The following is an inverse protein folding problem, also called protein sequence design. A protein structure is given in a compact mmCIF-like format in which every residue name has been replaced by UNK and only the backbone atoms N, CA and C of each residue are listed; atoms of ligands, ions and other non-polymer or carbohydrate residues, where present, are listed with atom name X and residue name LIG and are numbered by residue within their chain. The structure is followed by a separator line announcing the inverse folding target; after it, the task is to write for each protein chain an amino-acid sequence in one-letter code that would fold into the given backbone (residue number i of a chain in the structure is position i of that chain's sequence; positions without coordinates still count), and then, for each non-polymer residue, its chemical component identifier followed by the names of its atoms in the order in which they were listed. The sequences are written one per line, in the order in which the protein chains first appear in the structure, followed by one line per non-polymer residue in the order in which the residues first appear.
data_IF_695676502777
#
_entry.id   IF_695676502777
#
_cell.length_a   1.000
_cell.length_b   1.000
_cell.length_c   1.000
_cell.angle_alpha   90.00
_cell.angle_beta   90.00
_cell.angle_gamma   90.00
#
_symmetry.space_group_name_H-M   'P 1'
#
loop_
_entity.id
_entity.type
_entity.pdbx_description
1 polymer ?
#
# COMPACT_ATOMS: atom_id res chain seq x y z
N UNK A 1 -10.13 19.92 36.04
CA UNK A 1 -9.57 19.07 36.17
C UNK A 1 -7.91 19.42 35.61
N UNK A 2 -7.21 18.96 36.39
CA UNK A 2 -5.93 19.50 36.41
C UNK A 2 -4.88 18.67 35.39
N UNK A 3 -3.70 19.42 35.20
CA UNK A 3 -3.24 19.00 34.09
C UNK A 3 -2.67 18.04 33.90
N UNK A 4 -2.29 17.67 34.70
CA UNK A 4 -1.80 16.70 35.50
C UNK A 4 -2.34 15.14 34.68
N UNK A 5 -3.99 15.05 35.55
CA UNK A 5 -4.84 13.91 35.37
C UNK A 5 -5.29 14.07 33.78
N UNK A 6 -5.41 15.44 33.37
CA UNK A 6 -5.51 15.17 31.34
C UNK A 6 -5.02 14.32 30.75
N UNK A 7 -3.40 14.68 31.35
CA UNK A 7 -2.23 14.31 30.19
C UNK A 7 -2.00 12.77 30.64
N UNK A 8 -2.67 12.65 31.93
CA UNK A 8 -2.71 10.83 32.28
C UNK A 8 -3.98 10.13 31.54
N UNK A 9 -4.96 10.99 31.69
CA UNK A 9 -5.66 10.35 31.28
C UNK A 9 -5.70 10.01 29.56
N UNK A 10 -5.11 10.63 28.98
CA UNK A 10 -4.80 10.89 27.23
C UNK A 10 -3.83 9.92 27.02
N UNK A 11 -2.63 9.70 28.13
CA UNK A 11 -1.69 8.16 27.38
C UNK A 11 -2.48 6.94 28.29
N UNK A 12 -2.98 6.61 28.79
CA UNK A 12 -4.32 5.51 28.96
C UNK A 12 -4.77 5.55 27.92
N UNK A 13 -5.59 6.57 27.40
CA UNK A 13 -6.76 6.37 26.37
C UNK A 13 -6.15 6.20 24.70
N UNK A 14 -4.71 6.40 24.69
CA UNK A 14 -3.97 5.91 23.40
C UNK A 14 -2.95 5.03 23.47
N UNK A 15 -3.17 4.27 24.56
CA UNK A 15 -2.46 2.62 25.04
C UNK A 15 -3.53 1.67 24.94
N UNK A 16 -4.92 2.30 25.36
CA UNK A 16 -5.78 1.27 25.03
C UNK A 16 -6.43 1.53 23.31
N UNK A 17 -6.17 2.35 22.62
CA UNK A 17 -6.56 2.26 21.66
C UNK A 17 -5.24 1.66 20.74
N UNK A 18 -4.00 1.88 21.32
CA UNK A 18 -3.17 0.72 20.75
C UNK A 18 -2.93 -0.41 20.74
N UNK A 19 -3.66 -1.07 21.64
CA UNK A 19 -3.58 -2.39 22.28
C UNK A 19 -4.62 -3.04 21.01
N UNK A 20 -5.96 -2.15 21.10
CA UNK A 20 -7.25 -2.66 20.31
C UNK A 20 -6.67 -2.81 19.05
N UNK A 21 -5.98 -1.72 18.36
CA UNK A 21 -5.56 -1.70 17.13
C UNK A 21 -4.85 -3.27 16.76
N UNK A 22 -3.53 -3.60 17.74
CA UNK A 22 -3.10 -4.20 17.55
C UNK A 22 -3.89 -5.78 17.67
N UNK A 23 -5.00 -6.00 18.23
CA UNK A 23 -5.55 -6.56 18.03
C UNK A 23 -6.47 -6.93 17.25
N UNK A 24 -7.04 -5.65 16.81
CA UNK A 24 -7.81 -6.04 15.65
C UNK A 24 -7.06 -6.27 14.17
N UNK A 25 -5.82 -5.99 14.13
CA UNK A 25 -3.98 -6.60 13.19
C UNK A 25 -4.31 -8.06 13.48
N UNK A 26 -4.19 -8.80 14.70
CA UNK A 26 -4.17 -10.19 14.68
C UNK A 26 -4.54 -11.32 13.45
N UNK A 27 -5.65 -10.89 13.04
CA UNK A 27 -6.23 -11.82 12.06
C UNK A 27 -5.42 -11.06 10.42
N UNK A 28 -4.73 -10.35 10.24
CA UNK A 28 -3.99 -10.16 9.07
C UNK A 28 -2.43 -11.01 9.69
N UNK A 29 -2.06 -11.06 10.32
CA UNK A 29 -0.67 -11.35 10.45
C UNK A 29 -0.95 -12.83 10.75
N UNK A 30 -1.75 -13.67 11.59
CA UNK A 30 -2.11 -15.01 11.25
C UNK A 30 -2.25 -15.40 9.82
N UNK A 31 -2.82 -15.13 9.01
CA UNK A 31 -3.25 -14.84 7.80
C UNK A 31 -2.27 -14.84 6.66
N UNK A 32 -1.07 -13.72 7.34
CA UNK A 32 0.42 -13.70 6.52
C UNK A 32 1.32 -14.79 6.97
N UNK A 33 1.37 -15.24 8.43
CA UNK A 33 2.20 -16.68 8.58
C UNK A 33 1.43 -17.66 8.02
N UNK A 34 -0.06 -18.07 7.80
CA UNK A 34 -0.66 -18.99 7.02
C UNK A 34 0.21 -18.73 5.63
N UNK A 35 0.10 -17.68 4.91
CA UNK A 35 0.63 -17.56 3.57
C UNK A 35 1.82 -18.26 3.55
N UNK A 36 3.01 -17.50 4.32
CA UNK A 36 4.17 -18.09 4.00
C UNK A 36 4.62 -19.76 4.55
N UNK A 37 3.74 -19.98 5.68
CA UNK A 37 3.74 -21.49 5.86
C UNK A 37 3.46 -22.38 4.63
N UNK A 38 1.93 -22.15 3.78
CA UNK A 38 1.67 -22.47 2.80
C UNK A 38 2.18 -22.65 1.44
N UNK A 39 2.90 -21.44 1.67
CA UNK A 39 3.62 -21.11 0.26
C UNK A 39 5.02 -22.10 0.40
N UNK A 40 4.65 -22.44 -1.37
CA UNK A 40 5.51 -23.26 -1.83
C UNK A 40 6.05 -23.30 -3.51
N UNK A 41 7.67 -23.19 -3.33
CA UNK A 41 8.09 -22.51 -4.81
C UNK A 41 7.20 -23.56 -5.88
N UNK A 42 6.81 -23.11 -6.84
CA UNK A 42 7.04 -24.28 -7.75
C UNK A 42 5.04 -24.80 -7.49
N UNK A 43 4.10 -24.58 -6.54
CA UNK A 43 3.00 -24.80 -6.13
C UNK A 43 2.18 -24.11 -7.72
N UNK A 44 1.21 -25.35 -8.45
CA UNK A 44 0.47 -25.31 -9.50
C UNK A 44 -0.53 -23.55 -8.84
N UNK A 45 -1.55 -22.78 -9.98
CA UNK A 45 -1.83 -22.13 -10.01
C UNK A 45 -3.37 -22.54 -9.51
N UNK A 46 -4.21 -21.98 -8.54
CA UNK A 46 -4.89 -22.35 -7.64
C UNK A 46 -6.16 -21.05 -7.14
N UNK A 47 -7.27 -21.71 -6.98
CA UNK A 47 -8.03 -20.86 -6.12
C UNK A 47 -7.63 -20.61 -5.18
N UNK A 48 -7.61 -21.78 -4.12
CA UNK A 48 -6.40 -21.96 -2.94
C UNK A 48 -6.13 -21.12 -2.63
N UNK A 49 -4.98 -21.11 -3.70
CA UNK A 49 -3.51 -20.12 -3.44
C UNK A 49 -4.03 -18.79 -3.98
N UNK A 50 -4.45 -18.34 -4.58
CA UNK A 50 -5.48 -17.07 -4.98
C UNK A 50 -5.83 -16.86 -3.22
N UNK A 51 -6.62 -17.57 -2.73
CA UNK A 51 -7.43 -17.14 -1.75
C UNK A 51 -6.49 -16.83 -0.40
N UNK A 52 -5.33 -18.13 -0.48
CA UNK A 52 -4.55 -17.56 0.63
C UNK A 52 -3.92 -16.42 0.81
N UNK A 53 -3.57 -16.17 -0.99
CA UNK A 53 -2.73 -14.71 -0.85
C UNK A 53 -3.36 -13.39 -0.78
N UNK A 54 -4.31 -13.22 -1.21
CA UNK A 54 -5.67 -12.10 -1.00
C UNK A 54 -5.94 -12.03 0.59
N UNK A 55 -6.23 -12.97 1.39
CA UNK A 55 -6.93 -13.27 2.58
C UNK A 55 -6.48 -12.27 3.84
N UNK A 56 -4.59 -12.03 3.90
CA UNK A 56 -4.55 -10.87 4.46
C UNK A 56 -4.76 -9.20 4.40
N UNK A 57 -4.72 -9.23 3.07
CA UNK A 57 -5.35 -7.87 2.57
C UNK A 57 -6.82 -7.77 2.77
N UNK A 58 -7.53 -8.92 2.55
CA UNK A 58 -9.19 -8.60 3.09
C UNK A 58 -9.44 -8.52 4.79
N UNK A 59 -8.27 -8.66 5.39
CA UNK A 59 -8.47 -9.33 6.87
C UNK A 59 -8.37 -7.61 6.52
N UNK A 60 -7.54 -7.30 6.53
CA UNK A 60 -6.54 -5.92 6.84
C UNK A 60 -7.78 -4.43 6.58
N UNK A 61 -8.48 -4.97 5.32
CA UNK A 61 -9.60 -4.28 4.53
C UNK A 61 -11.02 -3.94 5.56
N UNK A 62 -10.70 -5.07 6.38
CA UNK A 62 -11.95 -5.71 7.51
C UNK A 62 -11.94 -4.56 9.01
N UNK A 63 -10.24 -4.77 9.16
CA UNK A 63 -9.72 -3.81 10.26
C UNK A 63 -10.07 -2.33 9.89
N UNK A 64 -9.45 -2.23 8.74
CA UNK A 64 -9.99 -0.55 8.28
C UNK A 64 -10.99 -0.35 8.71
N UNK A 65 -12.09 -0.92 8.06
CA UNK A 65 -13.51 -0.88 7.60
C UNK A 65 -14.22 -0.42 9.16
N UNK A 66 -13.62 -1.70 10.03
CA UNK A 66 -14.29 -1.52 11.51
C UNK A 66 -13.96 -0.33 12.11
N UNK A 67 -12.50 0.63 11.77
CA UNK A 67 -12.49 1.32 12.74
C UNK A 67 -12.64 2.69 12.45
N UNK A 68 -12.55 3.03 10.79
CA UNK A 68 -13.12 4.14 10.22
C UNK A 68 -14.59 4.38 9.76
N UNK A 69 -15.11 3.40 9.58
CA UNK A 69 -16.42 3.19 9.17
C UNK A 69 -16.39 3.83 7.49
N UNK A 70 -17.71 3.44 6.77
CA UNK A 70 -17.90 3.31 5.46
C UNK A 70 -17.47 4.45 5.01
N UNK A 71 -16.95 5.60 5.52
CA UNK A 71 -16.29 6.48 4.40
C UNK A 71 -14.52 6.37 4.00
N UNK A 72 -14.26 5.14 4.44
CA UNK A 72 -12.78 5.05 4.52
C UNK A 72 -13.31 3.33 2.84
N UNK A 73 -14.32 3.29 2.13
CA UNK A 73 -14.80 2.32 1.60
C UNK A 73 -14.41 2.91 -0.08
N UNK A 74 -14.32 4.57 -0.23
CA UNK A 74 -13.87 5.68 -1.38
C UNK A 74 -12.28 5.48 -0.81
N UNK A 75 -11.87 5.28 -0.03
CA UNK A 75 -10.61 5.65 0.22
C UNK A 75 -9.77 4.02 0.39
N UNK A 76 -8.84 4.31 1.80
CA UNK A 76 -8.05 2.83 1.72
C UNK A 76 -8.73 1.70 1.92
N UNK A 77 -9.68 1.13 2.23
CA UNK A 77 -10.43 0.16 2.19
C UNK A 77 -11.02 -0.03 0.64
N UNK A 78 -10.80 0.65 -0.07
CA UNK A 78 -11.34 0.25 -1.51
C UNK A 78 -9.62 0.21 -2.21
N UNK A 79 -8.91 0.96 -1.70
CA UNK A 79 -7.81 0.48 -2.42
C UNK A 79 -6.80 -0.92 -1.93
N UNK A 80 -7.46 -1.54 -0.90
CA UNK A 80 -6.86 -2.65 -0.18
C UNK A 80 -7.82 -3.76 -0.73
N UNK A 81 -8.94 -3.84 -0.89
CA UNK A 81 -9.84 -4.29 -1.99
C UNK A 81 -9.52 -4.93 -3.38
N UNK A 82 -9.24 -3.78 -3.88
CA UNK A 82 -8.53 -3.99 -4.99
C UNK A 82 -7.41 -4.76 -5.37
N UNK A 83 -6.74 -4.12 -4.03
CA UNK A 83 -5.12 -4.94 -3.89
C UNK A 83 -5.00 -6.48 -3.53
N UNK A 84 -6.29 -6.88 -3.52
CA UNK A 84 -7.01 -8.50 -2.86
C UNK A 84 -7.18 -9.17 -4.20
N UNK A 85 -8.01 -7.78 -5.23
CA UNK A 85 -7.89 -8.80 -6.63
C UNK A 85 -7.06 -8.73 -7.38
N UNK A 86 -6.30 -7.78 -7.23
CA UNK A 86 -4.67 -7.77 -7.81
C UNK A 86 -4.32 -9.13 -7.20
N UNK A 87 -3.86 -9.53 -6.51
CA UNK A 87 -3.15 -10.84 -5.53
C UNK A 87 -4.25 -11.80 -6.23
N UNK A 88 -5.12 -11.84 -6.45
CA UNK A 88 -5.93 -12.99 -6.90
C UNK A 88 -5.54 -13.14 -8.61
N UNK A 89 -5.72 -12.24 -8.97
CA UNK A 89 -5.17 -12.32 -10.68
C UNK A 89 -3.84 -12.52 -10.75
N UNK A 90 -2.94 -11.85 -9.68
CA UNK A 90 -1.80 -12.44 -10.19
C UNK A 90 -1.24 -13.56 -9.79
N UNK A 91 -2.11 -14.57 -9.30
CA UNK A 91 -1.95 -15.96 -9.39
C UNK A 91 -1.35 -16.40 -10.99
N UNK A 92 -2.35 -15.95 -11.50
CA UNK A 92 -2.57 -16.41 -12.94
C UNK A 92 -1.68 -15.86 -14.11
N UNK A 93 -0.51 -16.27 -14.68
CA UNK A 93 -0.17 -15.40 -15.47
C UNK A 93 -0.95 -14.79 -16.55
N UNK A 94 -2.04 -15.35 -17.36
CA UNK A 94 -3.25 -14.90 -18.39
C UNK A 94 -3.48 -13.34 -17.52
N UNK A 95 -3.84 -13.43 -16.47
CA UNK A 95 -4.33 -12.39 -15.79
C UNK A 95 -4.23 -11.53 -15.27
N UNK A 96 -2.10 -11.29 -15.57
CA UNK A 96 -1.39 -10.11 -15.28
C UNK A 96 -1.71 -9.33 -15.72
N UNK A 97 -2.32 -8.81 -16.71
CA UNK A 97 -2.86 -7.01 -16.99
C UNK A 97 -3.83 -7.35 -15.90
N UNK A 98 -4.62 -7.65 -15.59
CA UNK A 98 -5.95 -7.63 -14.93
C UNK A 98 -5.62 -7.07 -13.19
N UNK A 99 -4.81 -7.64 -13.03
CA UNK A 99 -4.16 -8.13 -11.62
C UNK A 99 -3.20 -6.39 -11.73
N UNK A 100 -2.79 -6.08 -12.64
CA UNK A 100 -1.84 -4.82 -12.62
C UNK A 100 -2.92 -3.45 -13.01
N UNK A 101 -3.93 -3.76 -13.50
CA UNK A 101 -4.92 -3.07 -13.44
C UNK A 101 -5.96 -2.66 -12.28
N UNK A 102 -5.82 -3.86 -11.19
CA UNK A 102 -6.68 -4.24 -9.88
C UNK A 102 -5.65 -2.95 -9.09
N UNK A 103 -4.37 -2.90 -9.17
CA UNK A 103 -3.37 -2.28 -8.31
C UNK A 103 -3.20 -0.84 -8.56
N UNK A 104 -3.50 -0.51 -9.86
CA UNK A 104 -3.54 0.79 -10.53
C UNK A 104 -4.17 1.67 -10.12
N UNK A 105 -6.07 0.78 -10.07
CA UNK A 105 -6.90 1.28 -9.36
C UNK A 105 -6.74 1.40 -7.45
N UNK A 106 -5.92 0.68 -6.88
CA UNK A 106 -5.54 1.09 -5.55
C UNK A 106 -4.83 1.75 -5.18
N UNK A 107 -3.80 1.56 -6.04
CA UNK A 107 -2.78 3.18 -6.10
C UNK A 107 -3.89 4.64 -6.08
N UNK A 108 -4.82 4.25 -7.10
CA UNK A 108 -5.60 5.39 -7.45
C UNK A 108 -6.16 5.98 -6.04
N UNK A 109 -7.10 4.92 -5.73
CA UNK A 109 -7.41 5.19 -4.10
C UNK A 109 -6.94 5.31 -3.26
N UNK A 110 -6.12 5.08 -3.05
CA UNK A 110 -4.68 5.38 -1.89
C UNK A 110 -4.29 7.05 -1.87
N UNK A 111 -3.81 7.64 -3.75
CA UNK A 111 -3.66 8.51 -4.07
C UNK A 111 -4.90 9.83 -3.79
N UNK A 112 -6.16 9.31 -3.92
CA UNK A 112 -7.19 10.50 -3.67
C UNK A 112 -7.34 9.97 -1.76
N UNK A 113 -7.25 9.12 -1.18
CA UNK A 113 -7.33 9.26 0.29
C UNK A 113 -5.97 10.32 0.87
N UNK A 114 -5.19 10.08 -0.02
CA UNK A 114 -3.81 11.29 0.86
C UNK A 114 -4.21 12.59 0.70
N UNK A 115 -4.87 12.87 -0.77
CA UNK A 115 -5.47 13.96 -0.99
C UNK A 115 -6.37 14.84 0.04
N UNK A 116 -7.04 13.94 0.58
CA UNK A 116 -8.34 14.76 1.72
C UNK A 116 -7.45 15.03 2.95
N UNK A 117 -8.13 16.21 3.54
CA UNK A 117 -8.11 16.97 4.51
C UNK A 117 -7.77 16.32 5.70
N UNK A 118 -8.27 14.87 5.88
CA UNK A 118 -7.49 13.97 7.03
C UNK A 118 -6.08 13.77 7.29
N UNK A 119 -5.18 13.58 6.02
CA UNK A 119 -4.24 13.28 5.89
C UNK A 119 -3.17 14.92 5.20
N UNK A 120 -3.90 15.71 5.26
CA UNK A 120 -3.11 17.18 5.11
C UNK A 120 -2.70 17.67 6.54
N UNK A 121 -1.43 17.80 7.01
CA UNK A 121 -0.72 18.71 7.90
C UNK A 121 -0.85 20.21 7.89
N UNK A 122 -1.91 20.69 8.45
CA UNK A 122 -2.73 22.13 8.23
C UNK A 122 -0.92 23.40 8.81
N UNK A 123 0.01 22.70 8.11
CA UNK A 123 1.29 23.51 7.79
C UNK A 123 1.51 23.71 6.54
N UNK A 124 0.53 24.50 6.15
CA UNK A 124 0.74 25.19 4.58
C UNK A 124 1.97 26.03 4.13
N UNK A 125 3.25 25.91 4.66
CA UNK A 125 4.40 25.61 3.99
C UNK A 125 4.55 24.76 2.53
N UNK A 126 4.40 25.24 1.50
CA UNK A 126 5.11 24.35 0.35
C UNK A 126 6.60 24.30 0.45
N UNK A 127 7.16 23.58 1.18
CA UNK A 127 8.55 23.80 1.15
C UNK A 127 9.20 23.23 -0.07
N UNK A 128 10.02 23.66 -1.04
CA UNK A 128 10.41 23.60 -2.01
C UNK A 128 11.01 22.49 -2.02
N UNK A 129 11.63 22.05 -0.56
CA UNK A 129 11.98 20.67 -0.66
C UNK A 129 11.14 19.65 -0.64
N UNK A 130 9.33 19.23 -0.70
CA UNK A 130 8.59 18.64 -1.08
C UNK A 130 8.68 18.29 -2.37
N UNK A 131 8.29 19.76 -3.19
CA UNK A 131 8.53 19.60 -4.94
C UNK A 131 9.65 18.90 -5.23
N UNK A 132 11.13 19.31 -4.90
CA UNK A 132 12.06 18.47 -5.21
C UNK A 132 12.25 17.03 -4.76
N UNK A 133 11.42 16.99 -4.11
CA UNK A 133 11.49 15.37 -3.79
C UNK A 133 10.10 14.17 -4.55
N UNK A 134 9.28 15.12 -5.19
CA UNK A 134 8.71 14.76 -6.17
C UNK A 134 9.18 14.81 -7.67
N UNK A 135 10.32 15.95 -8.01
CA UNK A 135 10.75 15.44 -8.95
C UNK A 135 11.68 14.54 -8.94
N UNK A 136 12.11 14.12 -7.98
CA UNK A 136 13.38 12.92 -8.13
C UNK A 136 12.68 11.46 -7.96
N UNK A 137 11.28 11.85 -7.41
CA UNK A 137 10.41 10.23 -7.21
C UNK A 137 9.88 10.13 -8.94
N UNK A 138 9.29 11.13 -9.60
CA UNK A 138 8.90 10.81 -10.91
C UNK A 138 10.61 10.88 -12.25
N UNK A 139 11.60 11.43 -11.84
CA UNK A 139 13.08 10.88 -12.38
C UNK A 139 13.64 9.45 -12.17
N UNK A 140 13.68 9.03 -10.97
CA UNK A 140 13.36 7.66 -10.50
C UNK A 140 12.52 6.66 -11.40
N UNK A 141 11.36 7.13 -11.29
CA UNK A 141 10.19 6.15 -11.74
C UNK A 141 10.67 6.17 -13.21
N UNK A 142 11.08 7.45 -14.54
CA UNK A 142 11.23 7.14 -15.52
C UNK A 142 12.69 6.84 -16.16
N UNK A 143 13.87 6.49 -14.77
CA UNK A 143 14.62 5.87 -15.18
C UNK A 143 14.27 4.24 -15.19
N UNK A 144 13.51 3.99 -14.08
CA UNK A 144 12.91 2.48 -13.58
C UNK A 144 12.38 1.98 -15.42
N UNK A 145 11.40 2.97 -16.35
CA UNK A 145 10.87 2.69 -17.31
C UNK A 145 11.75 2.07 -18.27
N UNK A 146 13.00 3.23 -18.43
CA UNK A 146 13.53 3.13 -19.20
C UNK A 146 14.37 2.17 -19.25
N UNK A 147 15.09 1.43 -18.06
CA UNK A 147 15.61 0.61 -17.77
C UNK A 147 15.10 -1.03 -18.04
N UNK A 148 13.88 -0.80 -17.36
CA UNK A 148 12.93 -2.32 -17.94
C UNK A 148 12.83 -2.22 -19.67
N UNK A 149 12.27 -1.20 -20.18
CA UNK A 149 12.10 -1.03 -21.49
C UNK A 149 11.97 -1.89 -22.58
N UNK A 150 13.63 -2.63 -22.65
CA UNK A 150 13.99 -3.70 -23.44
C UNK A 150 13.81 -4.60 -23.45
N UNK A 151 13.40 -5.46 -22.06
CA UNK A 151 12.83 -6.52 -21.54
C UNK A 151 11.12 -6.28 -21.94
N UNK A 152 10.90 -5.43 -21.48
CA UNK A 152 9.46 -4.81 -21.93
C UNK A 152 8.99 -5.28 -23.50
N UNK A 153 9.71 -4.69 -23.92
CA UNK A 153 9.81 -4.98 -25.68
C UNK A 153 9.53 -6.54 -26.18
N UNK A 154 10.09 -7.37 -25.34
CA UNK A 154 10.36 -8.60 -25.56
C UNK A 154 9.17 -9.41 -24.89
N UNK A 155 7.79 -8.82 -24.42
CA UNK A 155 7.24 -9.69 -23.59
C UNK A 155 6.19 -10.25 -24.76
N UNK A 156 5.49 -10.61 -24.47
CA UNK A 156 4.07 -10.90 -24.98
C UNK A 156 3.35 -9.91 -25.09
N UNK A 157 2.67 -9.72 -26.11
CA UNK A 157 1.91 -8.37 -25.99
C UNK A 157 2.02 -6.86 -26.14
N UNK A 158 3.88 -6.99 -26.02
CA UNK A 158 4.19 -5.74 -25.87
C UNK A 158 3.72 -4.20 -26.01
N UNK A 159 2.71 -4.14 -27.40
CA UNK A 159 2.27 -3.15 -28.03
C UNK A 159 1.28 -2.54 -26.67
N UNK A 160 0.51 -3.20 -25.67
CA UNK A 160 -0.04 -3.13 -24.78
C UNK A 160 0.12 -2.84 -23.64
N UNK A 161 1.29 -3.65 -23.13
CA UNK A 161 2.09 -4.01 -21.71
C UNK A 161 3.16 -2.44 -21.48
N UNK A 162 3.69 -2.22 -22.93
CA UNK A 162 4.71 -1.02 -22.99
C UNK A 162 3.48 0.30 -22.48
N UNK A 163 2.10 0.66 -22.75
CA UNK A 163 1.68 1.94 -21.69
C UNK A 163 1.48 2.00 -20.20
N UNK A 164 0.97 0.71 -20.85
CA UNK A 164 0.17 -0.07 -19.25
C UNK A 164 0.99 -0.18 -18.22
N UNK A 165 2.26 -0.55 -18.68
CA UNK A 165 3.65 -0.57 -17.50
C UNK A 165 3.74 1.55 -17.14
N UNK A 166 3.63 2.00 -18.46
CA UNK A 166 4.52 3.08 -18.32
C UNK A 166 3.45 4.34 -16.96
N UNK A 167 1.89 3.90 -17.63
CA UNK A 167 0.72 4.31 -16.56
C UNK A 167 1.19 3.78 -15.45
N UNK A 168 1.29 2.47 -15.11
CA UNK A 168 1.39 2.16 -13.64
C UNK A 168 1.98 2.73 -12.88
N UNK A 169 3.69 2.77 -13.85
CA UNK A 169 4.79 3.76 -12.89
C UNK A 169 4.65 5.00 -12.66
N UNK A 170 3.73 5.54 -13.63
CA UNK A 170 3.15 7.34 -13.19
C UNK A 170 2.29 7.32 -11.72
N UNK A 171 1.15 6.30 -11.77
CA UNK A 171 0.06 5.93 -10.82
C UNK A 171 0.82 5.98 -9.33
N UNK A 172 1.73 4.89 -9.32
CA UNK A 172 2.82 4.73 -7.87
C UNK A 172 3.78 5.90 -7.40
N UNK A 173 4.07 6.54 -8.86
CA UNK A 173 4.95 7.34 -8.15
C UNK A 173 4.32 8.73 -7.78
N UNK A 174 2.69 8.63 -8.50
CA UNK A 174 1.77 9.89 -7.59
C UNK A 174 1.44 9.61 -6.64
N UNK A 175 1.33 8.19 -6.36
CA UNK A 175 1.05 7.92 -5.04
C UNK A 175 1.88 7.54 -3.94
N UNK A 176 2.99 7.62 -4.37
CA UNK A 176 4.50 8.16 -3.45
C UNK A 176 4.62 9.23 -3.21
N UNK A 177 4.10 10.11 -4.18
CA UNK A 177 4.52 11.76 -4.10
C UNK A 177 3.56 12.07 -3.25
N UNK A 178 1.78 11.91 -2.84
CA UNK A 178 0.99 11.91 -2.37
C UNK A 178 1.51 11.70 -0.50
N UNK A 179 2.11 10.31 -0.70
CA UNK A 179 2.28 9.75 0.82
C UNK A 179 3.39 10.63 1.22
N UNK A 180 4.54 11.55 0.57
CA UNK A 180 5.34 11.95 0.90
C UNK A 180 5.04 13.23 1.38
N UNK A 181 3.76 14.16 0.74
CA UNK A 181 3.37 15.09 1.20
C UNK A 181 2.12 14.83 2.62
N UNK A 182 2.09 14.06 3.22
CA UNK A 182 1.36 14.12 4.01
C UNK A 182 1.81 14.13 5.50
N UNK A 183 3.37 14.31 5.27
CA UNK A 183 4.05 13.99 6.36
C UNK A 183 4.01 12.88 7.42
N UNK A 184 3.19 12.02 7.26
CA UNK A 184 3.01 10.75 7.65
C UNK A 184 3.51 9.83 7.64
N UNK A 185 4.59 9.28 8.57
CA UNK A 185 5.42 8.05 8.73
C UNK A 185 4.88 7.03 8.59
N UNK A 186 3.43 5.97 8.73
CA UNK A 186 3.32 4.77 8.39
C UNK A 186 2.94 4.86 7.02
N UNK A 187 1.75 5.94 6.73
CA UNK A 187 1.88 6.16 5.10
C UNK A 187 3.25 6.22 4.24
N UNK A 188 3.41 6.83 4.41
CA UNK A 188 4.63 7.31 3.83
C UNK A 188 5.89 6.32 3.37
N UNK A 189 6.68 5.50 4.59
CA UNK A 189 6.90 3.88 4.66
C UNK A 189 6.50 3.24 3.83
N UNK A 190 5.09 3.31 4.10
CA UNK A 190 4.26 2.19 3.29
C UNK A 190 3.97 2.30 1.74
N UNK A 191 3.93 3.54 1.51
CA UNK A 191 3.89 3.87 -0.09
C UNK A 191 5.24 3.36 -0.42
N UNK A 192 6.46 3.71 0.57
CA UNK A 192 7.64 3.30 -0.55
C UNK A 192 7.97 2.13 -0.18
N UNK A 193 7.70 1.35 0.55
CA UNK A 193 7.51 -0.28 0.50
C UNK A 193 6.88 -0.91 -0.50
N UNK A 194 5.26 0.03 -1.01
CA UNK A 194 4.86 -0.52 -2.19
C UNK A 194 5.64 -0.41 -3.62
N UNK A 195 6.42 0.67 -3.71
CA UNK A 195 7.18 1.15 -4.66
C UNK A 195 8.20 -0.40 -4.77
N UNK A 196 8.72 -0.54 -4.30
CA UNK A 196 10.08 -1.41 -3.70
C UNK A 196 9.54 -2.60 -4.06
N UNK A 197 8.14 -3.20 -3.41
CA UNK A 197 7.53 -4.14 -3.86
C UNK A 197 7.25 -4.50 -5.45
N UNK A 198 6.99 -3.54 -5.81
CA UNK A 198 6.27 -3.56 -7.20
C UNK A 198 7.17 -3.39 -8.27
N UNK A 199 8.34 -3.00 -7.87
CA UNK A 199 9.92 -2.66 -8.69
C UNK A 199 10.83 -3.92 -8.65
N UNK A 200 10.18 -4.83 -7.23
CA UNK A 200 10.97 -6.31 -7.06
C UNK A 200 10.04 -7.28 -8.35
N UNK A 201 9.21 -7.08 -8.43
CA UNK A 201 8.32 -7.93 -9.33
C UNK A 201 8.27 -7.77 -10.57
N UNK A 202 8.22 -6.65 -11.16
CA UNK A 202 8.56 -6.27 -11.89
C UNK A 202 9.91 -6.27 -13.11
N UNK A 203 11.14 -6.16 -11.50
CA UNK A 203 12.27 -7.17 -12.03
C UNK A 203 12.41 -8.65 -12.31
N UNK A 204 11.31 -9.68 -11.81
CA UNK A 204 11.06 -10.84 -12.14
C UNK A 204 10.74 -11.47 -13.06
N UNK A 205 8.94 -10.57 -13.28
CA UNK A 205 7.90 -10.99 -13.91
C UNK A 205 8.83 -10.44 -15.63
N UNK A 206 9.14 -9.65 -15.90
CA UNK A 206 10.10 -8.73 -17.38
C UNK A 206 11.49 -9.47 -16.73
N UNK A 207 12.35 -10.46 -16.51
CA UNK A 207 13.11 -10.98 -16.12
C UNK A 207 14.35 -10.35 -16.59
N UNK A 208 14.45 -9.26 -15.87
CA UNK A 208 15.68 -8.14 -16.21
C UNK A 208 16.63 -8.55 -15.49
N UNK A 209 16.57 -9.18 -14.48
CA UNK A 209 17.93 -9.92 -13.33
C UNK A 209 17.39 -11.12 -13.71
N UNK A 210 19.10 -11.68 -13.37
CA UNK A 210 18.98 -13.36 -13.13
C UNK A 210 18.18 -13.68 -12.00
N UNK A 211 17.14 -15.16 -11.72
CA UNK A 211 16.46 -15.23 -10.64
C UNK A 211 17.12 -14.95 -9.56
N UNK A 212 16.16 -14.14 -8.87
CA UNK A 212 16.91 -13.84 -7.39
C UNK A 212 16.16 -14.83 -6.12
N UNK A 213 17.10 -15.56 -5.76
CA UNK A 213 16.78 -16.45 -4.46
C UNK A 213 16.43 -15.17 -3.74
N UNK A 214 14.87 -16.22 -3.69
CA UNK A 214 13.62 -15.79 -2.71
C UNK A 214 12.96 -14.30 -2.57
N UNK A 215 13.37 -13.88 -4.54
CA UNK A 215 12.59 -13.01 -4.73
C UNK A 215 11.00 -12.84 -4.61
N UNK A 216 10.42 -13.86 -4.67
CA UNK A 216 8.90 -14.21 -4.52
C UNK A 216 8.64 -13.69 -2.57
N UNK A 217 9.58 -14.13 -2.15
CA UNK A 217 9.29 -13.59 -0.21
C UNK A 217 9.37 -12.29 -0.69
N UNK A 218 10.74 -11.55 -0.66
CA UNK A 218 11.38 -9.90 -0.92
C UNK A 218 9.53 -9.12 -1.64
N UNK A 219 8.94 -9.59 -2.49
CA UNK A 219 8.19 -9.24 -3.10
C UNK A 219 6.72 -8.97 -1.81
N UNK A 220 6.25 -9.89 -1.58
CA UNK A 220 5.42 -10.51 -0.35
C UNK A 220 5.56 -10.00 0.99
N UNK A 221 6.73 -10.19 1.60
CA UNK A 221 7.19 -9.06 2.54
C UNK A 221 7.00 -7.78 2.44
N UNK A 222 7.64 -6.92 1.44
CA UNK A 222 7.12 -5.49 1.12
C UNK A 222 5.81 -5.07 0.99
N UNK A 223 5.25 -5.90 0.45
CA UNK A 223 4.01 -5.96 0.01
C UNK A 223 2.69 -5.66 0.91
N UNK A 224 3.01 -6.95 1.93
CA UNK A 224 2.22 -6.91 3.10
C UNK A 224 2.55 -5.98 4.11
N UNK A 225 4.25 -5.51 4.29
CA UNK A 225 3.97 -4.07 5.16
C UNK A 225 3.67 -3.18 4.56
N UNK A 226 4.08 -2.74 3.18
CA UNK A 226 3.13 -1.57 2.54
C UNK A 226 1.84 -1.53 2.95
N UNK A 227 1.28 -2.68 2.99
CA UNK A 227 -0.55 -2.47 3.09
C UNK A 227 -0.74 -2.33 4.63
N UNK A 228 0.11 -3.00 5.50
CA UNK A 228 -0.30 -2.55 7.28
C UNK A 228 0.29 -1.16 7.04
N UNK A 229 1.12 -0.61 6.78
CA UNK A 229 1.45 0.62 6.90
C UNK A 229 0.56 1.81 6.52
N UNK A 230 0.28 1.22 5.68
CA UNK A 230 -1.01 2.45 4.43
C UNK A 230 -2.43 2.20 5.68
N UNK A 231 -2.53 1.37 6.13
CA UNK A 231 -3.82 0.63 7.06
C UNK A 231 -4.11 1.15 8.10
N UNK A 232 -2.98 1.32 8.56
CA UNK A 232 -2.42 1.66 10.24
C UNK A 232 -2.51 3.31 9.65
N UNK A 233 -1.59 3.77 8.84
CA UNK A 233 -1.76 5.21 9.10
C UNK A 233 -3.10 6.12 8.62
N UNK A 234 -4.03 5.04 8.03
CA UNK A 234 -5.28 5.83 7.77
C UNK A 234 -6.32 5.43 9.17
N UNK A 235 -5.99 4.71 10.04
CA UNK A 235 -6.75 4.44 10.91
C UNK A 235 -6.54 5.96 12.34
N UNK A 236 -4.77 5.97 11.97
CA UNK A 236 -4.37 7.29 12.87
C UNK A 236 -4.55 8.33 12.26
N UNK A 237 -4.93 8.53 10.67
CA UNK A 237 -5.23 9.79 10.78
C UNK A 237 -6.57 10.59 11.15
N UNK A 238 -7.62 9.49 11.17
CA UNK A 238 -9.40 9.39 11.48
C UNK A 238 -8.86 10.09 12.77
N UNK A 239 -8.15 8.86 13.67
CA UNK A 239 -8.39 9.31 14.86
C UNK A 239 -7.80 10.57 15.51
N UNK A 240 -6.58 11.37 14.64
CA UNK A 240 -5.78 12.62 14.97
C UNK A 240 -6.91 13.67 14.60
N UNK A 241 -8.20 13.48 13.28
CA UNK A 241 -9.01 14.35 13.10
C UNK A 241 -10.49 14.57 13.94
N UNK A 242 -10.56 13.49 14.56
CA UNK A 242 -11.36 13.40 15.82
C UNK A 242 -11.21 14.01 17.06
N UNK A 243 -9.99 13.94 17.21
CA UNK A 243 -9.56 14.57 18.26
C UNK A 243 -9.46 15.94 18.00
N UNK A 244 -9.09 16.61 17.19
CA UNK A 244 -9.36 17.73 16.77
C UNK A 244 -10.33 18.57 16.68
N UNK A 245 -11.39 17.48 16.09
CA UNK A 245 -12.83 18.33 15.91
C UNK A 245 -13.02 18.48 17.82
N UNK A 246 -13.48 17.55 18.45
CA UNK A 246 -13.06 17.41 20.04
C UNK A 246 -12.77 18.55 20.84
N UNK A 247 -11.59 19.05 20.21
CA UNK A 247 -11.08 19.88 21.40
C UNK A 247 -11.41 21.01 21.04
N UNK A 248 -11.95 21.87 19.42
CA UNK A 248 -12.82 22.69 18.65
C UNK A 248 -14.16 23.12 19.13
N UNK A 249 -14.72 22.01 19.42
CA UNK A 249 -16.35 21.92 20.55
C UNK A 249 -16.34 22.44 21.96
#
# INVERSE_FOLDING_TARGET
MDILETAAYDRRQRRNMSCALLFSLSPFFLSTAVYFYLWTPGSPASIMSAGVKSAPILLLAAAVLSWNGGQSVLGVVGGLLFSAVGDCCLVWPELFLHGMGAFAVAHLLYSLSFLSSRYVAYSSSSSSWIRFLYLILFMVGGGVYIYIYPSLQKAPNSDIMLPAVGVYIVLISLMGALAIRTRHAPTMLGSLSFMVSDLSLALQVFKVTDPIEHGNAIVMVTYYLAQLLIAVGDVKAVEKEDSAKWKRS
#
